data_IF_501608246778
#
_entry.id   IF_501608246778
#
_cell.length_a   1.000
_cell.length_b   1.000
_cell.length_c   1.000
_cell.angle_alpha   90.00
_cell.angle_beta   90.00
_cell.angle_gamma   90.00
#
_symmetry.space_group_name_H-M   'P 1'
#
loop_
_entity.id
_entity.type
_entity.pdbx_description
1 polymer ?
#
# COMPACT_ATOMS: atom_id res chain seq x y z
N UNK A 1 1.19 -0.09 -3.07
CA UNK A 1 1.48 1.65 -3.70
C UNK A 1 -0.23 2.27 -3.86
N UNK A 2 -0.91 2.53 -4.70
CA UNK A 2 -1.92 2.80 -5.12
C UNK A 2 -3.51 3.20 -3.63
N UNK A 3 -2.87 1.60 -3.10
CA UNK A 3 -3.98 1.92 -1.92
C UNK A 3 -3.33 2.84 -0.98
N UNK A 4 -2.67 2.51 -0.42
CA UNK A 4 -2.31 3.97 0.44
C UNK A 4 -2.03 5.11 0.13
N UNK A 5 -1.32 5.46 -1.50
CA UNK A 5 -1.57 6.74 -1.83
C UNK A 5 -2.74 7.01 -1.93
N UNK A 6 -4.18 6.63 -2.23
CA UNK A 6 -5.27 7.16 -2.71
C UNK A 6 -6.11 7.24 -1.17
N UNK A 7 -5.59 6.16 0.03
CA UNK A 7 -6.01 6.56 0.95
C UNK A 7 -5.74 7.83 1.87
N UNK A 8 -4.32 8.18 1.63
CA UNK A 8 -3.88 9.66 1.30
C UNK A 8 -4.95 10.94 1.58
N UNK A 9 -4.90 10.72 0.25
CA UNK A 9 -5.76 11.52 -0.94
C UNK A 9 -6.79 11.86 0.16
N UNK A 10 -8.04 10.68 -0.11
CA UNK A 10 -9.13 10.33 0.47
C UNK A 10 -9.50 10.79 1.98
N UNK A 11 -8.37 10.77 2.78
CA UNK A 11 -8.48 11.69 4.30
C UNK A 11 -8.40 12.68 4.72
N UNK A 12 -8.48 13.52 3.05
CA UNK A 12 -8.11 14.66 2.54
C UNK A 12 -9.81 15.81 2.17
N UNK A 13 -10.53 14.59 1.43
CA UNK A 13 -11.78 14.84 1.01
C UNK A 13 -12.59 14.92 2.01
N UNK A 14 -13.53 15.77 2.37
CA UNK A 14 -14.57 15.66 3.56
C UNK A 14 -15.57 14.28 3.13
N UNK A 15 -16.32 14.27 2.08
CA UNK A 15 -17.00 13.68 1.48
C UNK A 15 -16.69 12.37 1.17
N UNK A 16 -15.52 11.64 1.64
CA UNK A 16 -15.31 10.86 1.14
C UNK A 16 -16.19 9.50 1.58
N UNK A 17 -16.08 8.52 0.99
CA UNK A 17 -16.93 6.93 0.95
C UNK A 17 -16.36 6.16 1.26
N UNK A 18 -15.41 5.07 0.69
CA UNK A 18 -14.58 4.49 0.73
C UNK A 18 -13.46 3.73 -0.18
N UNK A 19 -12.49 3.16 0.22
CA UNK A 19 -11.35 3.21 -0.75
C UNK A 19 -11.30 1.88 -1.39
N UNK A 20 -10.88 1.58 -2.38
CA UNK A 20 -11.57 0.07 -3.21
C UNK A 20 -9.91 -0.76 -2.54
N UNK A 21 -10.01 -2.05 -2.55
CA UNK A 21 -8.88 -2.78 -2.31
C UNK A 21 -9.59 -4.24 -3.09
N UNK A 22 -8.67 -4.58 -3.66
CA UNK A 22 -8.73 -6.20 -4.77
C UNK A 22 -9.10 -7.14 -4.17
N UNK A 23 -8.60 -7.21 -2.98
CA UNK A 23 -8.98 -8.50 -2.04
C UNK A 23 -9.06 -7.76 -0.78
N UNK A 24 -9.96 -7.95 0.16
CA UNK A 24 -10.24 -7.86 1.75
C UNK A 24 -8.70 -8.34 2.39
N UNK A 25 -8.49 -9.27 2.27
CA UNK A 25 -7.03 -9.59 3.19
C UNK A 25 -5.85 -9.05 2.10
N UNK A 26 -5.03 -8.02 2.39
CA UNK A 26 -3.76 -7.61 2.57
C UNK A 26 -2.42 -8.13 2.66
N UNK A 27 -2.34 -9.55 2.94
CA UNK A 27 -1.21 -10.10 2.95
C UNK A 27 -0.48 -10.72 1.42
N UNK A 28 -0.90 -10.19 0.47
CA UNK A 28 -0.71 -10.57 -0.84
C UNK A 28 0.23 -8.85 -0.58
N UNK A 29 0.26 -8.08 -0.84
CA UNK A 29 1.30 -6.74 -0.06
C UNK A 29 2.51 -7.27 0.30
N UNK A 30 2.19 -8.00 1.11
CA UNK A 30 3.55 -8.07 2.36
C UNK A 30 5.11 -8.41 1.93
N UNK A 31 4.98 -9.18 0.45
CA UNK A 31 6.13 -9.49 0.11
C UNK A 31 6.72 -8.03 -1.04
N UNK A 32 6.27 -7.15 -1.16
CA UNK A 32 6.39 -5.72 -2.01
C UNK A 32 6.64 -5.04 -0.84
N UNK A 33 6.35 -4.65 0.33
CA UNK A 33 6.85 -3.55 1.30
C UNK A 33 7.00 -4.43 3.09
N UNK A 34 8.15 -3.38 3.38
CA UNK A 34 8.52 -4.26 4.43
C UNK A 34 7.69 -4.29 5.64
N UNK A 35 6.23 -3.41 6.35
CA UNK A 35 5.79 -3.28 7.16
C UNK A 35 4.27 -3.88 6.34
N UNK A 36 3.27 -4.92 7.07
CA UNK A 36 2.29 -5.40 6.60
C UNK A 36 1.49 -3.81 6.50
N UNK A 37 0.27 -4.24 5.99
CA UNK A 37 -0.96 -2.90 6.03
C UNK A 37 -1.84 -3.85 7.14
N UNK A 38 -2.25 -2.72 8.43
CA UNK A 38 -3.48 -2.76 8.89
C UNK A 38 -4.56 -2.20 8.50
N UNK A 39 -5.66 -3.48 7.49
CA UNK A 39 -7.19 -3.55 7.67
C UNK A 39 -7.83 -4.22 9.02
N UNK A 40 -7.55 -4.37 10.27
CA UNK A 40 -8.51 -5.07 10.95
C UNK A 40 -9.98 -4.04 10.99
N UNK A 41 -11.03 -4.28 11.31
CA UNK A 41 -12.03 -3.85 11.60
C UNK A 41 -13.00 -3.40 10.51
N UNK A 42 -12.09 -3.86 9.60
CA UNK A 42 -12.91 -3.25 8.13
C UNK A 42 -12.09 -2.00 7.85
N UNK A 43 -11.15 -1.24 8.71
CA UNK A 43 -10.71 -0.19 8.15
C UNK A 43 -9.17 -0.01 8.06
N UNK A 44 -8.72 0.55 6.71
CA UNK A 44 -7.29 0.65 6.47
C UNK A 44 -6.89 1.95 7.26
N UNK A 45 -5.65 1.37 8.36
CA UNK A 45 -4.92 2.59 9.33
C UNK A 45 -3.60 3.02 8.51
N UNK A 46 -3.41 4.43 8.19
CA UNK A 46 -2.76 4.48 7.41
C UNK A 46 -1.28 4.42 8.27
N UNK A 47 0.14 4.03 7.74
CA UNK A 47 0.87 4.13 8.88
C UNK A 47 1.41 5.51 8.68
N UNK A 48 2.01 5.43 10.14
CA UNK A 48 2.63 6.93 10.78
C UNK A 48 3.96 6.86 9.88
N UNK A 49 4.24 8.21 9.72
CA UNK A 49 5.69 8.61 9.04
C UNK A 49 5.32 9.50 7.74
N UNK A 50 6.55 10.20 7.45
CA UNK A 50 6.61 10.85 6.35
C UNK A 50 6.26 10.26 4.79
N UNK A 51 5.63 11.32 3.63
CA UNK A 51 5.49 10.65 2.63
C UNK A 51 4.19 9.45 2.97
N UNK A 52 4.38 8.49 2.00
CA UNK A 52 3.27 7.50 2.10
C UNK A 52 2.92 6.47 3.23
N UNK A 53 4.54 6.82 4.20
CA UNK A 53 4.29 5.75 5.68
C UNK A 53 4.96 4.97 5.49
N UNK A 54 5.16 4.29 3.81
CA UNK A 54 5.79 2.79 3.87
C UNK A 54 7.03 2.46 2.87
N UNK A 55 7.69 1.62 3.11
CA UNK A 55 8.51 1.05 2.81
C UNK A 55 8.94 0.46 1.81
N UNK A 56 9.76 0.27 0.14
CA UNK A 56 9.46 -0.53 -0.35
C UNK A 56 10.61 -2.11 -0.01
N UNK A 57 9.91 -3.29 0.00
CA UNK A 57 11.38 -4.55 -0.23
C UNK A 57 12.36 -4.27 -1.61
N UNK A 58 13.09 -3.40 -1.68
CA UNK A 58 13.68 -3.31 -2.97
C UNK A 58 14.09 -4.96 -2.99
N UNK A 59 14.90 -5.36 -2.55
CA UNK A 59 15.38 -6.54 -2.90
C UNK A 59 14.58 -7.44 -3.17
N UNK A 60 12.90 -7.74 -2.91
CA UNK A 60 12.16 -8.41 -3.64
C UNK A 60 11.94 -8.30 -4.67
N UNK A 61 11.70 -6.62 -4.86
CA UNK A 61 11.13 -6.09 -6.28
C UNK A 61 12.36 -6.14 -7.17
N UNK A 62 13.89 -6.15 -7.13
CA UNK A 62 14.94 -6.63 -7.88
C UNK A 62 14.99 -7.60 -8.37
N UNK A 63 14.72 -8.69 -7.87
CA UNK A 63 14.39 -10.06 -7.94
C UNK A 63 13.80 -10.58 -9.08
N UNK A 64 12.50 -9.82 -8.41
CA UNK A 64 10.95 -10.30 -9.27
C UNK A 64 10.98 -8.92 -10.81
N UNK A 65 12.18 -8.65 -10.98
CA UNK A 65 11.91 -7.11 -11.85
C UNK A 65 11.38 -7.94 -13.44
N UNK A 66 10.34 -7.68 -14.62
CA UNK A 66 9.91 -8.15 -15.47
C UNK A 66 11.02 -7.96 -16.49
N UNK A 67 11.41 -8.55 -17.52
CA UNK A 67 12.08 -8.83 -18.39
C UNK A 67 11.45 -7.38 -19.48
N UNK A 68 12.58 -6.35 -19.39
CA UNK A 68 12.35 -5.39 -20.49
C UNK A 68 12.10 -3.90 -19.61
N UNK A 69 11.72 -4.24 -18.00
CA UNK A 69 11.20 -2.75 -17.58
C UNK A 69 12.33 -3.11 -16.54
N UNK A 70 13.09 -3.78 -16.05
CA UNK A 70 14.66 -3.65 -15.45
C UNK A 70 15.76 -2.36 -16.13
N UNK A 71 15.85 -1.47 -16.03
CA UNK A 71 17.21 -0.36 -16.47
C UNK A 71 18.38 -1.10 -16.31
#
# INVERSE_FOLDING_TARGET
>A
INVVAGAHVMMTVPNFYRVETNHHDLTSYNKFIESPLDNSNGELKLPPGPGLGIAMNVDFLRANVLEGIGG
#
